data_IF_221182881627
#
_entry.id   IF_221182881627
#
_cell.length_a   1.000
_cell.length_b   1.000
_cell.length_c   1.000
_cell.angle_alpha   90.00
_cell.angle_beta   90.00
_cell.angle_gamma   90.00
#
_symmetry.space_group_name_H-M   'P 1'
#
loop_
_entity.id
_entity.type
_entity.pdbx_description
1 polymer ?
#
# COMPACT_ATOMS: atom_id res chain seq x y z
N UNK A 1 -10.99 -19.14 -24.10
CA UNK A 1 -10.17 -19.61 -23.19
C UNK A 1 -8.73 -18.89 -23.34
N UNK A 2 -8.56 -17.49 -22.29
CA UNK A 2 -7.41 -17.14 -22.25
C UNK A 2 -6.49 -18.14 -21.13
N UNK A 3 -4.93 -17.97 -21.79
CA UNK A 3 -3.90 -19.05 -21.46
C UNK A 3 -3.09 -18.30 -20.01
N UNK A 4 -3.42 -18.81 -19.16
CA UNK A 4 -2.86 -18.85 -17.72
C UNK A 4 -1.93 -18.68 -17.44
N UNK A 5 -0.70 -19.24 -18.84
CA UNK A 5 0.76 -19.23 -18.62
C UNK A 5 1.80 -17.89 -18.56
N UNK A 6 1.07 -16.76 -18.43
CA UNK A 6 1.84 -15.28 -18.45
C UNK A 6 1.71 -14.43 -17.07
N UNK A 7 1.44 -15.40 -15.78
CA UNK A 7 0.63 -14.62 -14.89
C UNK A 7 2.28 -14.37 -14.27
N UNK A 8 3.04 -13.55 -14.72
CA UNK A 8 4.07 -12.86 -14.04
C UNK A 8 3.93 -12.42 -12.47
N UNK A 9 4.60 -13.01 -11.47
CA UNK A 9 4.21 -12.89 -10.11
C UNK A 9 4.34 -11.73 -9.81
N UNK A 10 3.59 -10.56 -9.51
CA UNK A 10 3.32 -9.58 -9.52
C UNK A 10 4.37 -8.63 -8.15
N UNK A 11 5.04 -9.49 -7.56
CA UNK A 11 5.29 -8.97 -6.54
C UNK A 11 6.96 -9.31 -6.51
N UNK A 12 7.43 -9.10 -7.79
CA UNK A 12 8.92 -9.31 -8.11
C UNK A 12 9.29 -7.76 -8.68
N UNK A 13 8.38 -6.81 -8.87
CA UNK A 13 8.73 -5.43 -9.11
C UNK A 13 8.19 -4.76 -8.45
N UNK A 14 8.39 -3.91 -7.57
CA UNK A 14 8.17 -2.93 -7.13
C UNK A 14 7.62 -1.38 -8.09
N UNK A 15 7.90 -1.79 -9.35
CA UNK A 15 7.29 -0.91 -10.57
C UNK A 15 6.21 -1.22 -11.07
N UNK A 16 5.50 -2.62 -10.99
CA UNK A 16 4.49 -2.80 -11.49
C UNK A 16 3.22 -2.60 -10.87
N UNK A 17 3.45 -2.56 -9.58
CA UNK A 17 2.19 -1.92 -7.99
C UNK A 17 2.52 -0.40 -8.77
N UNK A 18 3.14 0.20 -8.89
CA UNK A 18 2.76 2.00 -8.86
C UNK A 18 1.95 1.79 -10.21
N UNK A 19 2.65 1.20 -11.15
CA UNK A 19 2.10 1.64 -12.73
C UNK A 19 0.09 1.49 -12.91
N UNK A 20 -0.26 0.60 -12.02
CA UNK A 20 -1.78 0.57 -12.19
C UNK A 20 -2.26 0.78 -11.08
N UNK A 21 -1.85 1.85 -10.13
CA UNK A 21 -2.55 3.09 -9.62
C UNK A 21 -2.69 4.31 -9.91
N UNK A 22 -1.36 4.62 -10.69
CA UNK A 22 -0.87 5.85 -12.17
C UNK A 22 -2.20 5.76 -12.78
N UNK A 23 -2.21 3.98 -13.62
CA UNK A 23 -3.28 4.20 -14.63
C UNK A 23 -4.61 3.93 -13.88
N UNK A 24 -5.03 3.95 -12.70
CA UNK A 24 -6.38 4.32 -12.23
C UNK A 24 -7.21 3.07 -12.45
N UNK A 25 -6.46 1.97 -12.53
CA UNK A 25 -6.85 0.60 -12.74
C UNK A 25 -6.34 -0.29 -11.02
N UNK A 26 -6.78 0.48 -9.77
CA UNK A 26 -7.05 -0.04 -8.48
C UNK A 26 -8.49 0.19 -7.60
N UNK A 27 -8.49 -0.63 -6.71
CA UNK A 27 -9.86 -0.07 -5.72
C UNK A 27 -9.26 0.14 -4.63
N UNK A 28 -10.23 0.71 -3.45
CA UNK A 28 -9.71 0.68 -2.41
C UNK A 28 -11.43 0.12 -1.79
N UNK A 29 -10.62 -0.26 -0.66
CA UNK A 29 -12.40 -1.06 0.38
C UNK A 29 -12.75 0.23 0.92
N UNK A 30 -13.98 0.06 1.17
CA UNK A 30 -14.74 0.58 2.52
C UNK A 30 -14.42 0.79 3.90
N UNK A 31 -13.66 -0.61 3.95
CA UNK A 31 -13.29 -0.85 5.43
C UNK A 31 -11.62 0.49 5.30
N UNK A 32 -10.96 0.58 4.42
CA UNK A 32 -9.72 1.24 4.26
C UNK A 32 -10.31 2.69 4.41
N UNK A 33 -10.96 3.25 3.63
CA UNK A 33 -11.68 4.40 3.97
C UNK A 33 -12.16 5.28 5.25
N UNK A 34 -12.62 3.91 5.64
CA UNK A 34 -13.31 3.93 7.11
C UNK A 34 -12.48 4.30 8.28
N UNK A 35 -11.38 3.12 8.22
CA UNK A 35 -9.77 3.39 9.14
C UNK A 35 -9.19 4.62 8.92
N UNK A 36 -9.11 4.83 7.27
CA UNK A 36 -8.13 6.01 7.12
C UNK A 36 -9.00 6.90 8.02
N UNK A 37 -9.90 7.39 7.71
CA UNK A 37 -10.68 8.56 8.43
C UNK A 37 -11.02 8.66 10.01
N UNK A 38 -11.16 7.40 10.33
CA UNK A 38 -11.17 7.94 12.16
C UNK A 38 -9.44 7.72 12.38
N UNK A 39 -8.30 7.40 11.73
CA UNK A 39 -6.94 8.21 12.01
C UNK A 39 -6.66 9.03 11.51
N UNK A 40 -7.42 9.77 11.19
CA UNK A 40 -7.75 11.28 11.23
C UNK A 40 -6.73 11.72 9.22
N UNK A 41 -7.21 10.80 8.32
CA UNK A 41 -6.18 10.61 6.54
C UNK A 41 -8.09 11.28 6.08
N UNK A 42 -8.16 12.68 6.58
CA UNK A 42 -9.24 13.54 6.07
C UNK A 42 -8.85 14.90 6.28
N UNK A 43 -9.24 16.21 5.22
CA UNK A 43 -10.01 15.61 3.82
C UNK A 43 -9.20 14.54 2.62
N UNK A 44 -10.20 14.29 1.97
CA UNK A 44 -9.41 13.77 0.55
C UNK A 44 -8.81 12.40 0.98
N UNK A 45 -9.65 11.78 1.41
CA UNK A 45 -8.95 10.13 2.18
C UNK A 45 -8.87 9.67 0.79
N UNK A 46 -9.86 9.88 -0.32
CA UNK A 46 -8.90 8.60 -1.23
C UNK A 46 -8.00 9.37 -2.14
N UNK A 47 -8.09 10.41 -1.98
CA UNK A 47 -6.43 10.98 -2.94
C UNK A 47 -5.39 10.56 -1.96
N UNK A 48 -5.20 10.82 -0.50
CA UNK A 48 -4.32 10.70 -0.28
C UNK A 48 -3.95 8.96 -0.07
N UNK A 49 -4.92 7.92 0.07
CA UNK A 49 -4.40 6.51 -0.15
C UNK A 49 -3.95 6.19 -1.27
N UNK A 50 -4.33 6.61 -2.66
CA UNK A 50 -3.99 6.79 -3.97
C UNK A 50 -2.29 7.38 -3.81
N UNK A 51 -1.97 8.57 -3.10
CA UNK A 51 -0.72 8.93 -2.95
C UNK A 51 0.35 8.60 -2.53
N UNK A 52 -0.31 7.53 -1.38
CA UNK A 52 0.65 6.76 -0.51
C UNK A 52 0.80 5.55 -1.54
N UNK A 53 -0.14 4.82 -2.13
CA UNK A 53 0.36 3.68 -3.04
C UNK A 53 1.01 4.22 -4.51
N UNK A 54 0.94 5.18 -4.68
CA UNK A 54 2.04 5.37 -5.79
C UNK A 54 3.51 5.90 -5.54
N UNK A 55 3.52 7.41 -4.00
CA UNK A 55 4.55 7.49 -3.48
C UNK A 55 5.41 6.76 -2.50
N UNK A 56 4.97 5.88 -2.47
CA UNK A 56 5.33 4.99 -0.69
C UNK A 56 6.04 4.33 -1.50
N UNK A 57 7.03 3.83 0.49
CA UNK A 57 8.08 2.64 -0.01
C UNK A 57 7.31 1.13 0.67
N UNK A 58 7.33 0.05 -0.26
CA UNK A 58 6.92 -0.83 0.12
C UNK A 58 7.95 -1.68 1.12
N UNK A 59 7.47 -1.72 2.40
CA UNK A 59 8.57 -2.21 3.70
C UNK A 59 7.86 -3.17 4.16
N UNK A 60 6.78 -3.97 3.94
CA UNK A 60 6.87 -5.55 3.98
C UNK A 60 6.31 -6.43 3.09
N UNK A 61 6.44 -7.75 2.67
CA UNK A 61 5.80 -8.49 1.69
C UNK A 61 5.25 -9.28 2.08
N UNK A 62 4.33 -10.00 2.38
CA UNK A 62 3.45 -11.06 2.54
C UNK A 62 3.03 -11.88 1.29
N UNK A 63 4.40 -12.61 0.82
CA UNK A 63 3.85 -13.34 -0.68
C UNK A 63 2.79 -14.59 -0.44
N UNK A 64 3.24 -15.31 0.90
CA UNK A 64 1.52 -16.26 0.71
C UNK A 64 0.03 -15.19 0.69
N UNK A 65 0.03 -14.24 1.34
CA UNK A 65 -1.09 -13.38 1.31
C UNK A 65 -1.24 -12.65 0.12
N UNK A 66 -0.22 -12.58 -1.04
CA UNK A 66 -0.19 -11.56 -2.32
C UNK A 66 -0.39 -10.15 -1.69
N UNK A 67 0.38 -10.05 -0.49
CA UNK A 67 -0.01 -8.51 0.17
C UNK A 67 0.98 -7.91 0.45
N UNK A 68 1.19 -6.31 0.95
CA UNK A 68 2.94 -5.54 0.58
C UNK A 68 1.97 -4.26 1.48
N UNK A 69 2.80 -4.05 2.31
CA UNK A 69 2.55 -3.01 3.78
C UNK A 69 3.49 -1.67 3.05
N UNK A 70 2.68 -0.62 2.34
CA UNK A 70 3.07 0.81 1.89
C UNK A 70 3.03 1.77 3.07
N UNK A 71 4.66 2.17 3.52
CA UNK A 71 4.60 3.24 3.82
C UNK A 71 4.47 4.68 2.89
N UNK A 72 3.94 5.84 3.41
CA UNK A 72 4.61 6.73 3.06
C UNK A 72 3.96 7.94 4.09
N UNK A 73 4.67 9.45 4.69
CA UNK A 73 4.61 10.45 4.78
C UNK A 73 3.62 11.74 4.43
N UNK A 74 2.73 11.51 4.77
CA UNK A 74 1.84 12.74 4.20
C UNK A 74 2.29 14.21 4.84
N UNK A 75 2.74 14.79 4.39
CA UNK A 75 4.02 15.75 4.53
C UNK A 75 2.28 17.16 5.24
N UNK A 76 1.99 17.52 4.54
CA UNK A 76 1.09 18.54 5.04
C UNK A 76 0.42 18.33 6.33
N UNK A 77 0.05 16.97 6.28
CA UNK A 77 -1.07 16.54 7.88
C UNK A 77 0.33 16.30 9.07
N UNK A 78 1.41 16.05 8.81
CA UNK A 78 2.71 15.13 9.27
C UNK A 78 2.04 13.90 9.56
N UNK A 79 1.38 13.01 9.21
CA UNK A 79 1.14 11.93 8.55
C UNK A 79 1.82 10.79 8.62
N UNK A 80 2.31 9.96 9.60
CA UNK A 80 3.24 8.28 8.72
C UNK A 80 1.80 7.46 8.55
N UNK A 81 1.87 7.36 7.31
CA UNK A 81 0.82 6.08 6.99
C UNK A 81 1.31 5.14 6.58
N UNK A 82 0.29 4.26 6.66
CA UNK A 82 0.55 2.57 6.64
C UNK A 82 -0.66 2.59 5.67
N UNK A 83 -0.18 1.77 4.28
CA UNK A 83 -1.07 0.85 3.76
C UNK A 83 -1.16 -0.38 3.31
N UNK A 84 -2.02 -1.26 3.22
CA UNK A 84 -1.68 -3.18 2.92
C UNK A 84 -2.89 -2.63 1.39
N UNK A 85 -2.00 -3.47 0.34
CA UNK A 85 -2.69 -3.22 -0.96
C UNK A 85 -2.41 -5.02 -1.04
N UNK A 86 -3.61 -5.42 -1.68
CA UNK A 86 -4.01 -7.00 -1.95
C UNK A 86 -3.53 -7.59 -3.58
N UNK A 87 -3.36 -7.96 -3.74
CA UNK A 87 -3.02 -8.57 -5.17
C UNK A 87 -3.75 -10.29 -5.30
N UNK A 88 -4.74 -10.29 -4.70
CA UNK A 88 -5.21 -11.72 -4.66
C UNK A 88 -6.26 -11.53 -5.47
N UNK A 89 -6.91 -10.58 -5.88
CA UNK A 89 -8.18 -10.18 -6.46
C UNK A 89 -7.70 -10.03 -8.02
N UNK A 90 -8.10 -10.90 -8.96
CA UNK A 90 -7.70 -11.25 -10.80
C UNK A 90 -7.71 -9.62 -11.03
N UNK A 91 -8.95 -8.65 -11.20
CA UNK A 91 -8.88 -7.61 -11.75
C UNK A 91 -7.99 -6.55 -11.63
N UNK A 92 -7.76 -6.01 -10.11
CA UNK A 92 -6.97 -4.76 -9.52
C UNK A 92 -6.77 -5.36 -8.13
N UNK A 93 -5.74 -4.36 -8.00
CA UNK A 93 -4.90 -4.41 -6.56
C UNK A 93 -6.08 -3.50 -5.77
N UNK A 94 -6.10 -3.69 -4.32
CA UNK A 94 -7.11 -3.37 -3.72
C UNK A 94 -6.36 -2.70 -2.66
N UNK A 95 -6.36 -1.47 -1.97
CA UNK A 95 -6.36 -0.70 -0.35
C UNK A 95 -7.74 -1.33 0.48
N UNK A 96 -7.17 -2.92 1.16
CA UNK A 96 -7.70 -3.45 2.14
C UNK A 96 -7.71 -2.86 3.64
N UNK A 97 -6.77 -1.99 3.66
CA UNK A 97 -6.65 -1.04 5.08
C UNK A 97 -5.80 -0.13 5.44
N UNK A 98 -6.41 0.98 5.90
CA UNK A 98 -4.98 2.19 5.89
C UNK A 98 -4.95 2.57 7.66
N UNK A 99 -4.14 3.09 7.93
CA UNK A 99 -3.67 3.47 9.37
C UNK A 99 -2.79 4.43 9.63
N UNK A 100 -2.51 5.56 10.57
CA UNK A 100 -1.61 6.23 10.78
C UNK A 100 -0.56 5.32 11.87
N UNK A 101 0.71 5.00 11.57
CA UNK A 101 1.25 4.74 12.28
C UNK A 101 2.03 5.11 13.19
N UNK A 102 2.40 4.90 14.65
CA UNK A 102 2.62 5.32 15.96
C UNK A 102 3.76 5.18 15.60
N UNK A 103 4.91 6.31 15.63
CA UNK A 103 6.10 6.80 15.46
C UNK A 103 7.05 5.75 15.94
N UNK A 104 7.04 5.04 17.30
CA UNK A 104 7.87 4.36 18.34
C UNK A 104 7.58 2.53 17.57
N UNK A 105 7.19 2.86 16.87
CA UNK A 105 6.94 1.22 15.90
C UNK A 105 8.01 1.36 14.75
N UNK A 106 8.06 2.67 13.78
CA UNK A 106 8.39 2.86 13.16
C UNK A 106 9.71 2.76 13.33
N UNK A 107 10.36 3.87 14.03
CA UNK A 107 12.23 3.85 14.59
C UNK A 107 12.55 2.36 14.50
N UNK A 108 11.99 1.48 14.52
CA UNK A 108 12.14 -0.03 14.29
C UNK A 108 12.42 -0.23 13.05
N UNK A 109 11.99 -0.13 12.16
CA UNK A 109 11.90 -0.65 11.04
C UNK A 109 12.96 -0.04 10.05
N UNK A 110 13.27 1.21 10.45
CA UNK A 110 14.35 1.92 9.60
C UNK A 110 15.29 1.83 10.12
N UNK A 111 15.49 0.75 11.56
CA UNK A 111 16.90 0.50 11.92
C UNK A 111 17.06 -1.04 11.78
N UNK A 112 15.90 -1.56 10.68
CA UNK A 112 16.42 -2.87 10.08
C UNK A 112 18.21 -3.36 9.44
N UNK A 113 18.89 -3.85 10.36
CA UNK A 113 20.20 -4.16 10.09
C UNK A 113 20.73 -4.04 8.61
N UNK A 114 22.26 -3.23 8.34
CA UNK A 114 23.15 -3.82 7.29
C UNK A 114 23.30 -5.25 7.72
N UNK A 115 23.12 -6.30 6.31
CA UNK A 115 24.11 -7.46 6.04
C UNK A 115 25.02 -6.99 6.38
N UNK A 116 25.60 -7.32 7.48
CA UNK A 116 27.41 -8.13 7.15
C UNK A 116 27.30 -9.47 6.88
#
# INVERSE_FOLDING_TARGET
>A
MRDDSNFVNPMNSNKYTRKRFIDGEYAISDHAIIEARKDGIDPRTVEKLEWVAINGEVIEEYVDRKRVLIYAELKEENLPVHIIVDFSFRDEPVIVTAYVSDSRYWLKYKTRKSRK
#
